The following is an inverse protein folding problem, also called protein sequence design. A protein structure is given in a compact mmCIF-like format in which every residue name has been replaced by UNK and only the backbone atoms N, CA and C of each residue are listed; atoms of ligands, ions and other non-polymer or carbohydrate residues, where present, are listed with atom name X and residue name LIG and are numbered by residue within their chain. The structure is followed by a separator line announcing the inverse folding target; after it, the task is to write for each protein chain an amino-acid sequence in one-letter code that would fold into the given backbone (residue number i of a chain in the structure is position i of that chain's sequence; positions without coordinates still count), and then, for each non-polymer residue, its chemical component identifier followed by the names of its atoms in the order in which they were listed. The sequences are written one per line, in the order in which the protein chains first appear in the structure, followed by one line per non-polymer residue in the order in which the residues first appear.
data_IF_457669325587
#
_entry.id   IF_457669325587
#
_cell.length_a   1.000
_cell.length_b   1.000
_cell.length_c   1.000
_cell.angle_alpha   90.00
_cell.angle_beta   90.00
_cell.angle_gamma   90.00
#
_symmetry.space_group_name_H-M   'P 1'
#
loop_
_entity.id
_entity.type
_entity.pdbx_description
1 polymer ?
#
# COMPACT_ATOMS: atom_id res chain seq x y z
N UNK A 1 1.26 -39.47 -43.15
CA UNK A 1 0.03 -39.11 -42.82
C UNK A 1 -0.39 -38.41 -41.25
N UNK A 2 0.26 -37.04 -41.20
CA UNK A 2 -0.07 -36.64 -40.04
C UNK A 2 -1.16 -35.77 -39.71
N UNK A 3 -1.65 -36.25 -39.16
CA UNK A 3 -3.14 -35.76 -38.15
C UNK A 3 -2.82 -34.46 -37.15
N UNK A 4 -3.02 -33.50 -38.53
CA UNK A 4 -2.65 -31.70 -37.34
C UNK A 4 -3.82 -31.18 -36.30
N UNK A 5 -4.22 -31.74 -35.10
CA UNK A 5 -5.64 -31.61 -34.71
C UNK A 5 -5.09 -29.72 -34.54
N UNK A 6 -6.37 -28.99 -35.48
CA UNK A 6 -6.61 -27.93 -34.78
C UNK A 6 -6.94 -27.41 -33.72
N UNK A 7 -6.60 -26.54 -32.77
CA UNK A 7 -6.94 -25.81 -31.55
C UNK A 7 -7.32 -24.80 -32.38
N UNK A 8 -9.26 -24.93 -31.12
CA UNK A 8 -10.02 -23.61 -31.58
C UNK A 8 -9.86 -23.04 -30.33
N UNK A 9 -9.94 -21.81 -30.66
CA UNK A 9 -9.42 -20.34 -30.55
C UNK A 9 -10.99 -20.04 -29.36
N UNK A 10 -11.02 -19.65 -27.95
CA UNK A 10 -11.52 -18.95 -27.25
C UNK A 10 -12.88 -18.45 -27.88
N UNK A 11 -12.29 -17.51 -28.91
CA UNK A 11 -13.29 -16.92 -29.76
C UNK A 11 -14.09 -17.67 -30.84
N UNK A 12 -13.82 -18.25 -31.13
CA UNK A 12 -14.66 -20.07 -32.22
C UNK A 12 -15.22 -20.67 -31.69
N UNK A 13 -15.48 -20.79 -30.18
CA UNK A 13 -15.93 -21.55 -29.14
C UNK A 13 -17.43 -21.15 -28.80
N UNK A 14 -17.27 -19.55 -28.76
CA UNK A 14 -18.54 -18.55 -28.43
C UNK A 14 -19.62 -18.55 -29.45
N UNK A 15 -19.09 -18.85 -30.71
CA UNK A 15 -19.63 -18.15 -31.83
C UNK A 15 -20.45 -19.54 -32.21
N UNK A 16 -19.77 -20.88 -31.92
CA UNK A 16 -20.63 -22.18 -32.27
C UNK A 16 -21.52 -22.73 -31.15
N UNK A 17 -21.64 -22.18 -29.97
CA UNK A 17 -22.62 -22.12 -28.90
C UNK A 17 -24.13 -20.92 -29.33
N UNK A 18 -23.90 -19.91 -30.06
CA UNK A 18 -24.87 -19.31 -30.45
C UNK A 18 -25.93 -19.88 -31.35
N UNK A 19 -25.34 -20.80 -32.29
CA UNK A 19 -26.32 -21.36 -33.59
C UNK A 19 -27.49 -22.22 -33.20
N UNK A 20 -27.98 -22.83 -32.17
CA UNK A 20 -28.42 -24.17 -32.03
C UNK A 20 -29.74 -23.30 -31.35
N UNK A 21 -30.53 -23.25 -31.34
CA UNK A 21 -32.03 -22.67 -31.36
C UNK A 21 -32.94 -22.03 -32.21
N UNK A 22 -33.41 -23.15 -32.73
CA UNK A 22 -34.49 -23.11 -33.86
C UNK A 22 -35.86 -22.27 -33.01
N UNK A 23 -36.66 -21.66 -34.01
CA UNK A 23 -37.65 -20.83 -33.85
C UNK A 23 -39.27 -21.52 -33.73
N UNK A 24 -39.93 -22.17 -33.14
CA UNK A 24 -41.26 -22.96 -33.36
C UNK A 24 -42.23 -21.74 -33.25
N UNK A 25 -43.32 -21.41 -33.79
CA UNK A 25 -44.23 -20.40 -33.76
C UNK A 25 -45.00 -21.30 -33.52
N UNK A 26 -46.27 -21.16 -32.53
CA UNK A 26 -47.49 -21.77 -32.73
C UNK A 26 -48.38 -20.96 -32.44
N UNK A 27 -49.88 -20.22 -33.12
CA UNK A 27 -50.65 -19.41 -32.84
C UNK A 27 -51.57 -19.88 -31.65
N UNK A 28 -52.07 -18.65 -31.20
CA UNK A 28 -53.17 -18.30 -30.41
C UNK A 28 -54.54 -19.11 -29.92
N UNK A 29 -54.41 -19.04 -28.13
CA UNK A 29 -55.82 -18.75 -28.18
C UNK A 29 -55.88 -17.62 -26.77
N UNK A 30 -56.35 -16.61 -26.61
CA UNK A 30 -57.02 -16.63 -25.36
C UNK A 30 -57.85 -17.37 -24.50
N UNK A 31 -57.47 -17.43 -22.87
CA UNK A 31 -58.05 -17.39 -21.60
C UNK A 31 -57.92 -16.70 -20.91
N UNK A 32 -58.70 -15.72 -20.26
CA UNK A 32 -58.94 -14.79 -18.73
C UNK A 32 -58.80 -15.82 -18.02
N UNK A 33 -57.77 -15.67 -16.94
CA UNK A 33 -57.76 -16.38 -15.59
C UNK A 33 -57.01 -15.65 -14.91
N UNK A 34 -58.05 -14.81 -13.77
CA UNK A 34 -57.42 -14.27 -12.62
C UNK A 34 -56.19 -14.20 -11.79
N UNK A 35 -55.94 -13.11 -11.66
CA UNK A 35 -54.56 -12.68 -10.73
C UNK A 35 -54.62 -13.19 -9.46
N UNK A 36 -53.73 -14.29 -9.52
CA UNK A 36 -53.41 -14.81 -8.34
C UNK A 36 -51.63 -14.61 -8.19
N UNK A 37 -51.81 -13.81 -6.81
CA UNK A 37 -50.69 -13.00 -6.57
C UNK A 37 -49.28 -14.67 -6.17
N UNK A 38 -48.42 -14.48 -7.20
CA UNK A 38 -47.50 -15.93 -7.12
C UNK A 38 -46.38 -14.96 -6.08
N UNK A 39 -46.49 -14.88 -4.43
CA UNK A 39 -45.16 -14.44 -3.92
C UNK A 39 -44.34 -15.52 -4.30
N UNK A 40 -43.48 -14.65 -5.62
CA UNK A 40 -42.31 -15.27 -5.42
C UNK A 40 -41.37 -15.98 -4.54
N UNK A 41 -41.70 -17.03 -4.01
CA UNK A 41 -40.89 -17.49 -2.67
C UNK A 41 -39.02 -17.20 -3.18
N UNK A 42 -38.38 -16.31 -2.42
CA UNK A 42 -37.19 -15.66 -2.73
C UNK A 42 -36.59 -17.40 -2.46
N UNK A 43 -35.98 -18.17 -3.42
CA UNK A 43 -35.10 -19.53 -2.98
C UNK A 43 -33.99 -19.28 -2.33
N UNK A 44 -33.52 -19.26 -1.32
CA UNK A 44 -32.08 -19.40 -0.57
C UNK A 44 -31.73 -19.25 -1.02
N UNK A 45 -30.48 -18.37 -1.77
CA UNK A 45 -29.37 -18.77 -2.52
C UNK A 45 -28.63 -19.97 -1.30
N UNK A 46 -28.27 -21.15 -1.62
CA UNK A 46 -27.62 -22.55 -0.87
C UNK A 46 -26.80 -21.85 -0.98
N UNK A 47 -26.11 -21.23 1.03
CA UNK A 47 -24.83 -20.61 1.24
C UNK A 47 -23.79 -21.65 0.52
N UNK A 48 -22.91 -20.78 -0.40
CA UNK A 48 -21.79 -21.46 -1.02
C UNK A 48 -21.03 -21.79 0.59
N UNK A 49 -21.40 -23.04 0.41
CA UNK A 49 -20.30 -23.68 1.85
C UNK A 49 -18.30 -23.15 1.46
N UNK A 50 -17.53 -22.80 0.40
CA UNK A 50 -16.43 -22.25 0.17
C UNK A 50 -16.75 -20.57 0.56
N UNK A 51 -17.67 -20.06 0.66
CA UNK A 51 -17.47 -18.44 0.88
C UNK A 51 -17.44 -18.26 2.40
N UNK A 52 -16.06 -17.65 2.34
CA UNK A 52 -15.78 -16.87 3.57
C UNK A 52 -16.70 -16.03 4.23
N UNK A 53 -17.34 -15.55 5.22
CA UNK A 53 -17.58 -14.77 6.07
C UNK A 53 -16.88 -13.74 6.50
N UNK A 54 -16.42 -12.94 5.17
CA UNK A 54 -15.78 -11.91 5.58
C UNK A 54 -16.46 -10.55 6.54
N UNK A 55 -17.65 -10.66 6.56
CA UNK A 55 -18.38 -9.65 7.26
C UNK A 55 -17.95 -9.80 8.78
N UNK A 56 -17.85 -10.42 9.70
CA UNK A 56 -16.66 -10.71 10.64
C UNK A 56 -15.09 -9.78 10.67
N UNK A 57 -14.36 -9.55 9.36
CA UNK A 57 -12.94 -9.63 9.52
C UNK A 57 -13.27 -7.85 9.17
N UNK A 58 -14.45 -7.20 8.87
CA UNK A 58 -14.79 -5.90 8.87
C UNK A 58 -15.00 -4.91 9.99
N UNK A 59 -15.01 -5.90 11.53
CA UNK A 59 -15.15 -5.14 12.31
C UNK A 59 -13.77 -5.52 13.53
N UNK A 60 -13.32 -4.85 14.09
CA UNK A 60 -11.93 -4.74 14.78
C UNK A 60 -12.55 -5.18 16.52
N UNK A 61 -12.37 -5.37 16.90
CA UNK A 61 -12.54 -5.54 18.64
C UNK A 61 -12.36 -4.26 19.11
N UNK A 62 -12.75 -3.55 19.63
CA UNK A 62 -12.42 -2.63 20.46
C UNK A 62 -11.61 -2.64 21.27
N UNK A 63 -11.24 -3.20 21.92
CA UNK A 63 -10.29 -3.14 23.09
C UNK A 63 -8.47 -3.62 22.11
N UNK A 64 -8.64 -3.84 20.55
CA UNK A 64 -7.38 -3.77 20.22
C UNK A 64 -7.33 -2.27 19.68
N UNK A 65 -7.85 -1.71 19.47
CA UNK A 65 -7.90 -0.11 19.12
C UNK A 65 -7.03 0.73 20.29
N UNK A 66 -6.30 1.08 19.76
CA UNK A 66 -4.99 1.55 20.77
C UNK A 66 -4.87 3.08 20.41
N UNK A 67 -5.88 3.37 19.27
CA UNK A 67 -5.67 5.20 18.85
C UNK A 67 -7.16 5.71 18.62
N UNK A 68 -6.99 6.87 18.70
CA UNK A 68 -8.14 7.92 18.25
C UNK A 68 -7.98 8.90 17.14
N UNK A 69 -8.90 8.73 16.39
CA UNK A 69 -8.55 10.18 15.59
C UNK A 69 -8.69 11.56 15.77
N UNK A 70 -7.84 12.56 15.77
CA UNK A 70 -8.05 13.98 16.52
C UNK A 70 -8.06 14.82 15.21
N UNK A 71 -7.82 14.33 14.10
CA UNK A 71 -7.73 15.27 13.13
C UNK A 71 -8.34 14.88 11.58
N UNK A 72 -8.46 15.10 10.87
CA UNK A 72 -9.00 14.82 9.30
C UNK A 72 -8.53 16.30 8.57
N UNK A 73 -7.58 15.94 7.02
CA UNK A 73 -8.19 17.21 6.25
C UNK A 73 -7.70 16.40 4.99
N UNK A 74 -7.87 17.32 4.07
CA UNK A 74 -8.26 16.55 2.29
C UNK A 74 -6.68 16.84 1.93
N UNK A 75 -6.36 15.89 1.09
CA UNK A 75 -5.03 16.24 -0.10
C UNK A 75 -5.75 17.31 -0.57
N UNK A 76 -4.15 17.99 -0.87
CA UNK A 76 -4.98 19.13 -1.30
C UNK A 76 -5.05 19.15 -3.12
N UNK A 77 -4.39 17.70 -3.42
CA UNK A 77 -4.52 17.13 -5.11
C UNK A 77 -5.20 15.91 -5.23
N UNK A 78 -5.74 15.42 -5.98
CA UNK A 78 -6.60 14.05 -6.62
C UNK A 78 -5.32 13.32 -6.73
N UNK A 79 -5.85 11.55 -6.38
CA UNK A 79 -5.06 10.94 -6.63
C UNK A 79 -3.58 11.39 -5.47
N UNK A 80 -3.47 11.44 -4.64
CA UNK A 80 -2.16 10.94 -3.76
C UNK A 80 -1.86 9.46 -3.85
N UNK A 81 -0.78 9.55 -3.56
CA UNK A 81 0.32 8.23 -3.48
C UNK A 81 1.09 8.16 -2.31
N UNK A 82 2.08 8.93 -1.81
CA UNK A 82 2.59 8.73 -0.53
C UNK A 82 2.62 10.34 0.49
N UNK A 83 3.02 9.80 1.82
CA UNK A 83 2.93 11.11 2.89
C UNK A 83 4.34 10.85 3.49
N UNK A 84 5.17 11.45 3.72
CA UNK A 84 5.99 11.57 4.50
C UNK A 84 6.33 12.43 5.64
N UNK A 85 7.01 12.49 6.70
CA UNK A 85 7.34 13.66 7.43
C UNK A 85 8.61 13.68 7.66
N UNK A 86 8.96 14.90 7.29
CA UNK A 86 10.30 16.04 7.40
C UNK A 86 10.81 16.56 8.39
N UNK A 87 11.62 17.56 8.59
CA UNK A 87 11.97 18.12 9.48
C UNK A 87 10.90 19.32 10.19
N UNK A 88 10.55 19.55 11.09
CA UNK A 88 9.92 20.58 11.64
C UNK A 88 8.13 19.80 11.81
N UNK A 89 8.39 18.17 11.74
CA UNK A 89 7.31 17.74 11.87
C UNK A 89 6.51 18.01 10.42
N UNK A 90 6.89 19.02 9.56
CA UNK A 90 6.41 19.49 8.13
C UNK A 90 6.06 18.07 7.56
N UNK A 91 4.43 18.16 7.07
CA UNK A 91 3.93 17.01 5.96
C UNK A 91 4.62 17.13 4.43
N UNK A 92 5.17 16.38 4.23
CA UNK A 92 5.21 15.99 2.45
C UNK A 92 4.77 14.92 1.83
N UNK A 93 3.62 15.41 1.32
CA UNK A 93 2.76 14.61 -0.12
C UNK A 93 2.95 14.79 -0.99
N UNK A 94 3.28 13.49 -1.85
CA UNK A 94 3.23 13.36 -2.88
C UNK A 94 1.62 13.23 -3.93
N UNK A 95 1.49 14.49 -4.76
CA UNK A 95 -0.26 14.00 -5.00
C UNK A 95 0.34 15.02 -6.58
N UNK A 96 -0.85 14.56 -7.82
CA UNK A 96 -0.88 15.35 -8.53
C UNK A 96 0.84 15.27 -9.20
N UNK A 97 1.02 16.73 -9.63
CA UNK A 97 2.44 16.57 -10.23
C UNK A 97 3.27 17.68 -9.03
N UNK A 98 2.64 17.26 -7.89
CA UNK A 98 3.58 17.87 -7.06
C UNK A 98 3.91 17.35 -5.79
N UNK A 99 4.96 17.98 -4.81
CA UNK A 99 4.87 17.82 -3.78
C UNK A 99 4.47 18.42 -3.06
N UNK A 100 3.43 18.54 -1.93
CA UNK A 100 2.92 19.67 -1.44
C UNK A 100 3.25 19.73 0.11
N UNK A 101 4.04 20.83 0.52
CA UNK A 101 4.02 21.24 2.02
C UNK A 101 3.41 21.12 2.73
N UNK A 102 2.78 20.92 3.87
CA UNK A 102 1.89 20.74 4.71
C UNK A 102 2.55 21.30 6.09
N UNK A 103 1.21 22.05 7.24
CA UNK A 103 1.47 22.07 8.06
C UNK A 103 0.96 20.62 9.07
N UNK A 104 1.23 20.56 10.02
CA UNK A 104 0.77 19.41 11.30
C UNK A 104 -0.93 19.15 11.35
N UNK A 105 -1.58 20.33 10.63
CA UNK A 105 -3.20 20.69 10.37
C UNK A 105 -3.79 20.55 9.37
N UNK A 106 -2.70 20.03 8.33
CA UNK A 106 -2.97 19.97 6.81
C UNK A 106 -3.06 21.14 6.01
N UNK A 107 -2.60 22.66 6.95
CA UNK A 107 -2.59 23.76 6.27
C UNK A 107 -1.42 23.94 4.83
N UNK A 108 -1.59 24.38 3.78
CA UNK A 108 -0.84 24.59 2.73
C UNK A 108 0.31 25.49 3.11
N UNK A 109 1.79 25.11 3.31
CA UNK A 109 2.30 25.91 3.75
C UNK A 109 3.64 26.64 2.35
N UNK A 110 3.93 25.08 1.52
CA UNK A 110 4.25 25.31 0.37
C UNK A 110 4.39 24.46 -0.94
N UNK A 111 4.74 24.30 -1.98
CA UNK A 111 4.31 23.38 -2.95
C UNK A 111 5.70 23.30 -3.86
N UNK A 112 5.77 22.18 -4.34
CA UNK A 112 7.09 21.90 -5.53
C UNK A 112 6.27 21.68 -6.67
N UNK A 113 6.43 21.99 -7.78
CA UNK A 113 6.43 21.43 -8.89
C UNK A 113 7.27 20.51 -9.42
N UNK A 114 6.77 19.27 -9.81
CA UNK A 114 7.53 18.14 -10.26
C UNK A 114 7.17 18.25 -12.29
N UNK A 115 8.12 17.88 -12.78
CA UNK A 115 7.99 17.68 -14.21
C UNK A 115 6.96 16.57 -14.52
N UNK A 116 6.29 15.72 -13.71
CA UNK A 116 5.56 14.33 -13.89
C UNK A 116 5.00 14.15 -12.88
N UNK A 117 3.63 13.14 -13.06
CA UNK A 117 2.98 12.63 -11.66
C UNK A 117 3.89 12.35 -10.47
N UNK A 118 3.88 12.84 -9.45
CA UNK A 118 4.40 12.32 -7.90
C UNK A 118 3.87 10.93 -7.60
N UNK A 119 5.05 10.44 -7.28
CA UNK A 119 4.22 8.68 -6.71
C UNK A 119 5.06 9.04 -5.21
N UNK A 120 5.98 8.96 -5.06
CA UNK A 120 6.62 9.09 -3.72
C UNK A 120 7.25 10.53 -2.93
N UNK A 121 7.50 10.15 -1.95
CA UNK A 121 8.32 11.45 -1.57
C UNK A 121 9.23 10.92 -0.20
N UNK A 122 10.67 11.30 0.39
CA UNK A 122 10.98 11.19 1.39
C UNK A 122 12.15 12.54 1.26
N UNK A 123 12.05 12.82 2.36
CA UNK A 123 13.12 14.30 3.08
C UNK A 123 14.13 13.66 3.96
N UNK A 124 14.97 14.29 3.72
CA UNK A 124 16.30 13.96 4.85
C UNK A 124 16.29 14.46 6.27
N UNK A 125 16.96 14.67 7.05
CA UNK A 125 17.24 15.72 8.01
C UNK A 125 17.71 16.77 8.19
N UNK A 126 18.42 17.19 6.89
CA UNK A 126 19.17 18.52 6.31
C UNK A 126 18.04 18.85 5.44
N UNK A 127 16.99 18.62 5.42
CA UNK A 127 15.85 19.09 4.58
C UNK A 127 15.82 18.99 3.09
N UNK A 128 16.47 18.78 2.54
CA UNK A 128 17.14 17.74 1.30
C UNK A 128 15.86 16.81 0.71
N UNK A 129 14.86 17.48 -0.15
CA UNK A 129 13.63 16.38 -0.46
C UNK A 129 13.99 15.95 -1.74
N UNK A 130 13.56 14.94 -1.98
CA UNK A 130 13.47 13.82 -3.01
C UNK A 130 12.20 13.43 -3.27
N UNK A 131 11.59 13.48 -4.61
CA UNK A 131 10.26 13.21 -4.99
C UNK A 131 10.92 12.32 -6.11
N UNK A 132 10.07 10.80 -5.63
CA UNK A 132 9.63 9.94 -6.74
C UNK A 132 8.86 10.11 -8.12
N UNK A 133 9.36 10.04 -9.26
CA UNK A 133 8.47 10.23 -10.38
C UNK A 133 7.96 8.31 -10.91
N UNK A 134 7.40 8.27 -11.89
CA UNK A 134 7.20 6.52 -12.27
C UNK A 134 8.78 5.97 -12.21
N UNK A 135 10.09 6.92 -12.87
CA UNK A 135 10.95 6.07 -13.26
C UNK A 135 12.47 6.90 -12.91
N UNK A 136 12.54 7.77 -12.06
CA UNK A 136 13.46 8.87 -12.20
C UNK A 136 13.05 9.40 -10.81
N UNK A 137 14.14 10.17 -9.69
CA UNK A 137 13.93 11.14 -8.57
C UNK A 137 14.12 12.51 -8.95
N UNK A 138 13.79 13.20 -8.87
CA UNK A 138 14.04 14.87 -8.68
C UNK A 138 14.40 15.36 -7.56
N UNK A 139 15.66 16.40 -7.23
CA UNK A 139 15.91 16.61 -5.66
C UNK A 139 15.81 17.90 -5.80
N UNK A 140 15.54 18.11 -4.42
CA UNK A 140 15.09 19.65 -4.16
C UNK A 140 16.10 20.03 -2.68
N UNK A 141 16.45 21.20 -2.82
CA UNK A 141 16.90 21.89 -1.50
C UNK A 141 14.84 21.92 -0.61
N UNK A 142 15.91 22.21 0.28
CA UNK A 142 14.74 22.50 1.60
C UNK A 142 13.75 23.81 0.75
N UNK A 143 13.98 24.71 0.35
CA UNK A 143 13.35 25.82 -0.07
C UNK A 143 12.37 25.50 -1.43
N UNK A 144 12.82 24.11 -2.16
CA UNK A 144 12.11 23.42 -3.13
C UNK A 144 12.65 23.87 -4.28
N UNK A 145 13.74 24.42 -4.04
CA UNK A 145 14.38 24.87 -5.59
C UNK A 145 14.97 23.41 -6.22
N UNK A 146 14.62 23.03 -7.42
CA UNK A 146 15.23 21.73 -7.92
C UNK A 146 17.15 21.82 -7.94
N UNK A 147 17.87 20.75 -7.55
CA UNK A 147 18.92 20.45 -7.51
C UNK A 147 19.86 19.63 -8.62
N UNK A 148 18.89 18.49 -8.89
CA UNK A 148 19.17 17.39 -9.60
C UNK A 148 18.04 16.69 -9.90
N UNK A 149 18.17 16.05 -11.28
CA UNK A 149 17.16 14.92 -11.87
C UNK A 149 18.49 13.78 -12.07
N UNK A 150 17.99 12.56 -10.78
CA UNK A 150 18.27 11.24 -11.31
C UNK A 150 18.06 10.55 -12.15
N UNK A 151 19.03 9.93 -13.03
CA UNK A 151 18.61 9.04 -14.31
C UNK A 151 17.88 8.09 -13.98
N UNK A 152 17.10 7.56 -14.84
CA UNK A 152 15.88 6.00 -14.91
C UNK A 152 17.10 4.98 -14.58
N UNK A 153 16.71 4.33 -13.77
CA UNK A 153 17.70 3.16 -13.99
C UNK A 153 16.82 1.81 -14.62
N UNK A 154 16.08 2.27 -15.62
CA UNK A 154 15.31 2.04 -17.14
C UNK A 154 13.79 1.68 -17.24
N UNK A 155 13.70 1.00 -18.29
CA UNK A 155 12.20 1.23 -18.69
C UNK A 155 11.37 0.51 -17.68
N UNK A 156 11.67 -0.48 -17.22
CA UNK A 156 10.88 -1.04 -16.35
C UNK A 156 10.52 -0.90 -14.65
N UNK A 157 11.32 0.58 -14.98
CA UNK A 157 11.32 1.20 -13.46
C UNK A 157 9.37 1.98 -12.88
N UNK A 158 9.83 1.11 -11.68
CA UNK A 158 8.31 2.07 -11.31
C UNK A 158 8.33 2.17 -10.07
N UNK A 159 8.36 3.79 -9.29
CA UNK A 159 9.04 3.95 -8.01
C UNK A 159 7.38 4.06 -7.01
N UNK A 160 7.50 3.82 -6.44
CA UNK A 160 6.36 3.57 -4.67
C UNK A 160 6.95 4.07 -3.66
N UNK A 161 8.01 3.76 -3.28
CA UNK A 161 8.43 4.46 -1.78
C UNK A 161 9.91 4.77 -2.01
N UNK A 162 10.32 5.60 -1.09
CA UNK A 162 11.59 6.43 -1.01
C UNK A 162 11.92 6.05 0.73
N UNK A 163 13.04 6.00 0.74
CA UNK A 163 14.00 6.25 2.09
C UNK A 163 15.05 7.48 2.14
N UNK A 164 15.27 8.55 2.77
CA UNK A 164 16.38 9.25 2.72
C UNK A 164 17.54 9.34 4.15
N UNK A 165 18.32 8.76 3.68
CA UNK A 165 19.49 8.82 4.86
C UNK A 165 20.51 9.75 4.87
N UNK A 166 21.35 9.79 5.40
CA UNK A 166 22.63 10.57 5.45
C UNK A 166 24.03 10.78 4.51
N UNK A 167 23.71 9.25 4.02
CA UNK A 167 24.77 9.49 2.88
C UNK A 167 23.79 8.65 1.72
N UNK A 168 22.64 8.46 1.95
CA UNK A 168 22.32 7.73 0.69
C UNK A 168 20.92 7.97 0.23
N UNK A 169 20.16 7.64 -0.81
CA UNK A 169 18.96 7.59 -1.30
C UNK A 169 18.43 5.97 -1.54
N UNK A 170 17.36 5.89 -1.03
CA UNK A 170 16.87 4.09 -1.01
C UNK A 170 15.36 4.37 -1.93
N UNK A 171 15.76 3.97 -3.26
CA UNK A 171 14.05 4.13 -4.10
C UNK A 171 13.65 2.31 -4.16
N UNK A 172 12.48 2.51 -3.55
CA UNK A 172 11.73 1.47 -3.86
C UNK A 172 10.85 1.12 -4.98
N UNK A 173 11.69 0.38 -6.06
CA UNK A 173 11.31 0.37 -7.80
C UNK A 173 10.32 -0.89 -7.53
N UNK A 174 9.19 -0.89 -7.45
CA UNK A 174 8.07 -2.18 -7.77
C UNK A 174 8.05 -3.40 -8.89
N UNK A 175 8.37 -1.98 -10.18
CA UNK A 175 8.58 -2.29 -11.43
C UNK A 175 10.24 -3.44 -11.79
N UNK A 176 11.40 -3.79 -10.96
CA UNK A 176 12.07 -4.62 -11.07
C UNK A 176 11.69 -5.13 -9.69
N UNK A 177 10.87 -5.03 -8.67
CA UNK A 177 11.23 -5.55 -7.57
C UNK A 177 12.31 -5.68 -7.21
N UNK A 178 13.10 -4.47 -6.36
CA UNK A 178 14.30 -4.01 -5.67
C UNK A 178 14.02 -2.56 -5.43
N UNK A 179 15.34 -2.63 -3.82
CA UNK A 179 15.20 -1.34 -3.29
C UNK A 179 16.95 -0.86 -4.53
N UNK A 180 16.64 0.35 -5.04
CA UNK A 180 17.91 1.08 -5.49
C UNK A 180 18.60 1.75 -4.43
N UNK A 181 19.85 1.59 -3.96
CA UNK A 181 20.54 2.79 -3.09
C UNK A 181 21.17 4.05 -4.53
N UNK A 182 20.97 4.65 -4.27
CA UNK A 182 21.69 5.70 -5.06
C UNK A 182 22.77 6.38 -3.84
N UNK A 183 23.81 7.30 -3.86
CA UNK A 183 24.94 8.18 -3.24
C UNK A 183 24.11 9.28 -3.18
N UNK A 184 24.84 10.58 -2.73
CA UNK A 184 24.03 11.84 -2.48
C UNK A 184 24.33 12.62 -3.77
N UNK A 185 25.27 12.11 -4.81
CA UNK A 185 25.59 12.48 -5.82
C UNK A 185 24.63 12.34 -7.08
N UNK A 186 23.85 10.92 -6.86
CA UNK A 186 22.95 10.72 -7.52
C UNK A 186 23.55 9.17 -7.95
N UNK A 187 24.52 9.07 -7.86
CA UNK A 187 24.88 7.47 -8.35
C UNK A 187 24.16 6.31 -8.01
N UNK A 188 23.86 5.53 -8.85
CA UNK A 188 23.36 4.47 -8.50
C UNK A 188 24.71 3.52 -7.90
N UNK A 189 24.31 2.84 -6.68
CA UNK A 189 25.55 1.88 -6.27
C UNK A 189 25.13 0.75 -5.75
N UNK A 190 24.03 0.42 -5.78
CA UNK A 190 22.99 -0.73 -5.29
C UNK A 190 22.28 -1.14 -5.19
N UNK A 191 21.68 -2.57 -5.98
CA UNK A 191 20.38 -3.21 -5.53
C UNK A 191 19.66 -3.92 -4.68
N UNK A 192 18.92 -4.06 -3.64
CA UNK A 192 18.92 -4.46 -2.59
C UNK A 192 17.58 -5.64 -2.80
N UNK A 193 17.51 -6.22 -1.99
CA UNK A 193 16.34 -7.43 -2.22
C UNK A 193 16.01 -8.25 -3.76
N UNK A 194 17.19 -7.92 -4.58
CA UNK A 194 17.64 -8.63 -5.81
C UNK A 194 17.87 -10.04 -5.50
N UNK A 195 17.42 -11.20 -6.56
CA UNK A 195 17.57 -12.85 -6.45
C UNK A 195 18.95 -12.56 -6.86
N UNK A 196 19.42 -13.55 -5.97
CA UNK A 196 20.96 -13.96 -5.67
C UNK A 196 21.46 -15.04 -5.07
N UNK A 197 21.20 -16.26 -6.22
CA UNK A 197 21.48 -17.48 -5.45
C UNK A 197 22.68 -17.99 -4.78
N UNK A 198 23.63 -17.21 -4.99
CA UNK A 198 24.97 -17.33 -4.01
C UNK A 198 24.87 -17.09 -2.56
N UNK A 199 24.42 -15.70 -2.63
CA UNK A 199 24.02 -14.92 -1.26
C UNK A 199 22.40 -15.79 -0.64
N UNK A 200 22.23 -17.01 -1.19
CA UNK A 200 20.70 -17.80 -0.57
C UNK A 200 19.69 -16.31 -0.63
N UNK A 201 19.43 -15.25 -1.66
CA UNK A 201 18.53 -14.44 -1.67
C UNK A 201 16.99 -14.42 -2.82
N UNK A 202 16.50 -15.21 -1.96
CA UNK A 202 15.08 -15.20 -2.61
C UNK A 202 14.57 -14.62 -4.17
N UNK A 203 14.98 -12.89 -3.51
CA UNK A 203 13.90 -11.51 -4.46
C UNK A 203 12.71 -11.12 -3.85
N UNK A 204 12.85 -9.73 -3.78
CA UNK A 204 11.01 -9.88 -3.39
C UNK A 204 10.54 -9.67 -4.48
N UNK A 205 9.11 -10.05 -3.97
CA UNK A 205 7.98 -10.90 -4.43
C UNK A 205 6.63 -9.33 -4.15
N UNK A 206 7.10 -8.66 -5.83
CA UNK A 206 5.37 -7.48 -5.39
C UNK A 206 4.84 -7.86 -7.00
N UNK A 207 3.64 -8.60 -6.41
CA UNK A 207 2.50 -9.07 -6.89
C UNK A 207 1.84 -7.63 -7.93
N UNK A 208 1.72 -6.34 -7.07
CA UNK A 208 1.07 -5.24 -7.47
C UNK A 208 2.21 -3.97 -6.77
N UNK A 209 1.77 -2.39 -7.71
CA UNK A 209 2.87 -1.90 -7.15
C UNK A 209 2.92 -0.93 -6.03
N UNK A 210 2.95 -2.23 -5.06
CA UNK A 210 3.23 -1.59 -3.28
C UNK A 210 4.57 -2.33 -3.22
N UNK A 211 5.80 -1.69 -3.35
CA UNK A 211 6.96 -1.61 -2.44
C UNK A 211 7.12 -0.46 -1.95
N UNK A 212 7.48 -0.30 -0.62
CA UNK A 212 7.91 0.22 0.06
C UNK A 212 9.43 0.21 1.08
N UNK A 213 10.01 1.29 1.56
CA UNK A 213 11.42 1.46 2.27
C UNK A 213 11.36 2.56 3.25
N UNK A 214 12.00 1.86 4.28
CA UNK A 214 12.52 2.88 5.67
C UNK A 214 13.71 2.36 6.01
N UNK A 215 14.18 3.64 6.19
CA UNK A 215 15.20 3.33 7.11
C UNK A 215 14.92 4.02 8.47
N UNK A 216 15.75 3.08 9.29
CA UNK A 216 15.53 2.96 10.51
C UNK A 216 16.76 3.62 11.30
N UNK A 217 16.41 3.61 13.03
CA UNK A 217 17.14 4.16 13.85
C UNK A 217 18.89 3.11 13.72
N UNK A 218 18.28 2.40 13.66
CA UNK A 218 19.87 0.78 13.89
C UNK A 218 20.31 0.56 12.69
N UNK A 219 20.40 2.02 11.87
CA UNK A 219 20.51 1.81 9.95
C UNK A 219 20.20 0.69 9.22
N UNK A 220 19.22 -0.21 9.26
CA UNK A 220 18.93 -1.16 8.64
C UNK A 220 17.76 -0.89 7.68
N UNK A 221 17.41 -0.99 6.50
CA UNK A 221 16.33 -0.57 6.21
C UNK A 221 14.98 -1.58 6.75
N UNK A 222 14.13 -1.42 6.14
CA UNK A 222 12.85 -1.88 6.31
C UNK A 222 11.86 -2.12 4.97
N UNK A 223 12.14 -3.38 4.43
CA UNK A 223 10.96 -3.40 3.42
C UNK A 223 9.96 -4.10 2.85
N UNK A 224 8.99 -3.39 2.90
CA UNK A 224 7.61 -4.70 2.72
C UNK A 224 8.04 -5.73 1.66
N UNK A 225 7.44 -7.16 1.93
CA UNK A 225 7.52 -7.59 1.05
C UNK A 225 6.13 -8.46 0.93
N UNK A 226 5.37 -7.41 0.04
CA UNK A 226 3.84 -7.72 0.18
C UNK A 226 3.53 -9.21 -0.66
N UNK A 227 4.16 -9.75 -1.67
CA UNK A 227 3.94 -11.14 -2.09
C UNK A 227 4.03 -12.35 -0.77
N UNK A 228 5.14 -12.22 -0.39
CA UNK A 228 5.17 -12.88 0.95
C UNK A 228 4.73 -12.47 2.52
N UNK A 229 4.02 -11.38 2.71
CA UNK A 229 3.31 -11.29 4.13
C UNK A 229 3.82 -11.06 5.41
N UNK A 230 5.65 -9.95 4.86
CA UNK A 230 6.35 -9.90 5.65
C UNK A 230 6.62 -8.46 5.05
N UNK A 231 7.23 -8.02 6.55
CA UNK A 231 8.86 -7.11 6.60
C UNK A 231 9.94 -7.90 6.47
N UNK A 232 10.71 -7.38 5.59
CA UNK A 232 12.53 -7.67 6.00
C UNK A 232 13.48 -6.88 6.27
N UNK A 233 14.17 -6.63 6.78
CA UNK A 233 15.29 -6.05 7.46
C UNK A 233 16.51 -6.58 6.70
N UNK A 234 17.39 -5.46 5.67
CA UNK A 234 18.29 -5.20 5.26
C UNK A 234 19.10 -4.18 5.48
N UNK A 235 20.69 -4.99 5.28
CA UNK A 235 21.99 -3.91 5.23
C UNK A 235 21.84 -2.91 4.38
N UNK A 236 22.58 -1.69 4.34
CA UNK A 236 23.21 -0.88 3.39
C UNK A 236 23.08 -1.09 2.02
N UNK A 237 24.17 -2.61 2.26
CA UNK A 237 24.85 -3.72 1.58
C UNK A 237 23.89 -4.62 0.60
N UNK A 238 22.94 -5.08 1.19
CA UNK A 238 21.60 -6.10 0.62
C UNK A 238 21.99 -7.02 1.33
N UNK A 239 22.58 -7.33 2.79
CA UNK A 239 22.68 -8.68 3.27
C UNK A 239 21.23 -8.72 3.79
N UNK A 240 20.44 -9.55 3.71
CA UNK A 240 18.99 -9.79 4.84
C UNK A 240 19.76 -10.39 6.00
N UNK A 241 19.16 -9.53 6.74
CA UNK A 241 19.46 -9.83 8.77
C UNK A 241 18.36 -10.22 9.02
N UNK A 242 17.28 -10.01 9.11
CA UNK A 242 15.77 -10.81 9.70
C UNK A 242 14.31 -10.43 8.36
N UNK A 243 13.43 -11.24 8.67
CA UNK A 243 12.19 -10.92 8.24
C UNK A 243 11.32 -11.24 9.59
N UNK A 244 9.87 -10.83 9.36
CA UNK A 244 8.92 -11.06 9.99
C UNK A 244 7.49 -10.99 9.74
N UNK A 245 6.52 -11.24 9.93
CA UNK A 245 5.07 -11.03 9.32
C UNK A 245 4.55 -12.75 8.77
N UNK A 246 3.53 -12.85 8.54
CA UNK A 246 2.57 -14.26 7.77
C UNK A 246 1.55 -13.66 7.43
N UNK A 247 1.22 -15.18 6.67
CA UNK A 247 -0.08 -14.74 5.93
C UNK A 247 -1.26 -15.08 6.52
N UNK A 248 -1.89 -14.06 7.03
CA UNK A 248 -3.72 -14.28 8.25
C UNK A 248 -4.43 -13.80 7.51
N UNK A 249 -5.84 -14.49 7.94
CA UNK A 249 -7.53 -13.48 7.63
C UNK A 249 -6.99 -12.83 9.53
N UNK A 250 -6.75 -13.30 10.28
CA UNK A 250 -6.51 -12.69 11.10
C UNK A 250 -5.87 -11.64 11.36
N UNK A 251 -5.77 -10.72 13.04
CA UNK A 251 -5.47 -9.53 12.84
C UNK A 251 -3.97 -9.58 13.22
N UNK A 252 -3.17 -10.56 13.75
CA UNK A 252 -1.71 -10.70 13.95
C UNK A 252 -1.13 -10.83 12.18
N UNK A 253 -1.58 -11.25 11.59
CA UNK A 253 -0.80 -11.24 10.24
C UNK A 253 -1.13 -10.14 9.11
N UNK A 254 -1.11 -10.78 7.75
CA UNK A 254 -1.60 -10.14 6.46
C UNK A 254 -2.08 -10.47 5.30
N UNK A 255 -3.48 -9.87 5.31
CA UNK A 255 -4.79 -10.81 4.61
C UNK A 255 -4.45 -9.81 3.17
N UNK A 256 -5.40 -11.15 2.16
CA UNK A 256 -5.16 -10.85 0.61
C UNK A 256 -4.20 -11.10 0.20
N UNK A 257 -3.56 -10.69 -0.91
CA UNK A 257 -2.86 -11.27 -2.30
C UNK A 257 -1.27 -10.20 -1.84
N UNK A 258 -1.50 -9.26 -1.17
CA UNK A 258 -0.31 -8.79 -1.46
C UNK A 258 -0.30 -7.02 -0.07
N UNK A 259 0.27 -7.66 1.14
CA UNK A 259 0.11 -7.00 2.45
C UNK A 259 1.38 -7.22 2.73
N UNK A 260 2.12 -6.28 4.01
CA UNK A 260 1.45 -4.55 4.16
C UNK A 260 1.97 -4.18 2.49
N UNK A 261 1.00 -3.07 3.04
CA UNK A 261 1.48 -2.09 1.30
C UNK A 261 2.30 -0.47 1.66
N UNK A 262 1.99 -0.79 3.12
CA UNK A 262 2.49 0.56 3.29
C UNK A 262 3.37 0.30 4.67
N UNK A 263 4.58 1.33 5.24
CA UNK A 263 5.54 1.63 6.38
C UNK A 263 5.36 2.49 6.92
N UNK A 264 5.79 2.86 8.76
CA UNK A 264 6.15 3.81 8.69
C UNK A 264 6.47 3.19 10.08
N UNK A 265 7.88 3.97 10.81
CA UNK A 265 8.22 3.52 11.88
C UNK A 265 7.95 4.97 13.03
N UNK A 266 7.20 4.03 14.21
CA UNK A 266 7.10 5.49 15.26
C UNK A 266 9.14 5.43 15.79
N UNK A 267 8.85 6.65 17.00
CA UNK A 267 10.46 7.39 17.77
C UNK A 267 10.92 6.13 18.18
N UNK A 268 9.94 5.23 18.87
CA UNK A 268 10.77 3.40 19.35
C UNK A 268 11.28 2.71 18.44
N UNK A 269 11.16 2.69 17.27
CA UNK A 269 11.13 1.47 16.16
C UNK A 269 10.17 0.44 16.32
N UNK A 270 8.97 1.05 16.49
CA UNK A 270 7.83 0.18 16.01
C UNK A 270 7.63 0.28 14.66
N UNK A 271 6.91 -0.47 14.57
CA UNK A 271 5.94 -0.53 12.79
C UNK A 271 4.66 -0.61 12.88
N UNK A 272 4.23 0.78 11.99
CA UNK A 272 3.13 1.14 11.22
C UNK A 272 3.36 0.50 10.53
N UNK A 273 2.08 -0.33 10.10
CA UNK A 273 1.98 -1.38 8.97
C UNK A 273 0.45 -0.66 7.95
N UNK A 274 0.54 -0.45 7.15
CA UNK A 274 -0.89 -0.40 6.09
C UNK A 274 -1.31 -1.46 5.05
N UNK A 275 -2.37 -1.97 5.36
CA UNK A 275 -3.56 -3.35 4.63
C UNK A 275 -3.94 -2.20 3.52
N UNK A 276 -4.33 -3.09 2.54
CA UNK A 276 -5.24 -3.05 1.19
C UNK A 276 -6.22 -3.85 1.29
N UNK A 277 -7.57 -4.00 0.52
CA UNK A 277 -8.38 -4.95 0.26
C UNK A 277 -9.53 -4.95 1.90
N UNK A 278 -8.80 -5.24 2.85
CA UNK A 278 -9.42 -4.90 4.20
C UNK A 278 -8.17 -4.00 4.89
N UNK A 279 -9.26 -3.07 4.60
CA UNK A 279 -7.98 -1.64 4.93
C UNK A 279 -7.62 -1.79 6.54
N UNK A 280 -6.34 -1.69 7.22
CA UNK A 280 -5.76 -1.66 8.45
C UNK A 280 -4.75 -1.01 8.60
N UNK A 281 -4.47 -0.23 9.60
CA UNK A 281 -3.39 0.49 10.50
C UNK A 281 -2.98 -0.26 11.78
N UNK A 282 -1.87 -0.53 11.56
CA UNK A 282 -1.65 -1.58 12.95
C UNK A 282 -0.25 -1.74 13.42
N UNK A 283 -0.22 -1.81 14.78
CA UNK A 283 1.57 -1.73 15.06
C UNK A 283 1.93 -3.11 15.32
N UNK A 284 3.34 -3.33 15.28
CA UNK A 284 4.05 -3.93 15.69
C UNK A 284 5.48 -3.76 16.69
N UNK A 285 5.56 -4.47 17.52
CA UNK A 285 6.85 -4.01 18.14
C UNK A 285 8.17 -4.32 17.06
N UNK A 286 9.13 -3.84 17.65
CA UNK A 286 10.23 -3.89 17.15
C UNK A 286 11.01 -5.25 16.48
N UNK A 287 10.36 -6.28 16.79
CA UNK A 287 10.64 -7.71 16.82
C UNK A 287 9.77 -8.30 15.89
N UNK A 288 8.35 -7.32 15.70
CA UNK A 288 7.59 -7.67 14.66
C UNK A 288 5.88 -8.67 15.02
N UNK A 289 6.00 -8.24 16.43
CA UNK A 289 4.66 -8.83 17.48
C UNK A 289 3.64 -8.05 16.80
N UNK A 290 2.72 -8.78 16.89
CA UNK A 290 1.41 -7.80 16.59
C UNK A 290 1.11 -7.08 18.22
N UNK A 291 0.56 -6.05 18.21
CA UNK A 291 0.47 -4.95 20.09
C UNK A 291 -0.92 -4.19 19.74
N UNK A 292 -1.17 -3.49 18.25
CA UNK A 292 -2.93 -2.98 18.33
C UNK A 292 -2.62 -2.95 17.55
N UNK A 293 -4.34 -2.14 16.98
CA UNK A 293 -5.04 -1.37 15.89
C UNK A 293 -4.66 0.06 16.13
N UNK A 294 -4.27 0.57 15.39
CA UNK A 294 -4.58 2.13 14.64
C UNK A 294 -6.05 2.68 14.17
N UNK A 295 -6.04 1.80 13.23
CA UNK A 295 -7.28 2.00 12.45
C UNK A 295 -8.08 0.49 12.10
N UNK A 296 -9.51 0.17 12.29
CA UNK A 296 -9.58 -1.00 11.69
C UNK A 296 -11.03 -0.72 10.34
N UNK A 297 -11.14 -1.69 9.60
CA UNK A 297 -11.87 -1.58 8.65
C UNK A 297 -13.35 -0.42 8.57
N UNK A 298 -13.63 -0.27 9.78
CA UNK A 298 -14.94 0.11 9.58
C UNK A 298 -14.06 1.40 10.44
N UNK A 299 -13.35 1.98 9.79
CA UNK A 299 -12.78 3.52 10.20
C UNK A 299 -12.75 4.37 8.80
N UNK A 300 -12.51 3.48 7.50
CA UNK A 300 -12.16 3.68 6.30
C UNK A 300 -13.86 3.68 5.49
N UNK A 301 -13.53 4.27 4.73
CA UNK A 301 -14.69 5.00 3.65
C UNK A 301 -15.86 3.36 3.33
N UNK A 302 -17.13 3.29 2.76
CA UNK A 302 -17.88 2.58 1.51
C UNK A 302 -17.24 2.21 0.39
N UNK A 303 -15.93 3.54 -0.04
CA UNK A 303 -15.78 3.28 -1.47
C UNK A 303 -14.37 1.80 -1.33
N UNK A 304 -14.17 1.64 -0.05
CA UNK A 304 -13.31 0.26 -0.11
C UNK A 304 -13.96 -0.85 -0.18
N UNK A 305 -15.20 -0.47 -0.31
CA UNK A 305 -16.21 -1.96 -0.06
C UNK A 305 -16.67 -2.43 -1.98
N UNK A 306 -16.50 -1.29 -2.64
CA UNK A 306 -16.77 -1.30 -3.88
C UNK A 306 -15.48 -1.00 -4.93
N UNK A 307 -14.30 -1.23 -4.30
CA UNK A 307 -12.85 -1.40 -5.33
C UNK A 307 -12.78 -2.11 -6.06
N UNK A 308 -12.63 -1.80 -7.66
CA UNK A 308 -12.43 -2.49 -8.85
C UNK A 308 -11.30 -2.99 -8.34
N UNK A 309 -10.94 -4.37 -9.35
CA UNK A 309 -9.65 -4.84 -9.83
C UNK A 309 -8.35 -3.57 -9.63
N UNK A 310 -9.10 -2.24 -10.52
CA UNK A 310 -8.29 -1.25 -10.84
C UNK A 310 -7.83 -0.49 -9.45
N UNK A 311 -8.54 0.16 -8.73
CA UNK A 311 -8.80 0.47 -7.38
C UNK A 311 -7.94 -0.71 -6.45
N UNK A 312 -7.72 -1.69 -6.46
CA UNK A 312 -6.96 -2.85 -5.93
C UNK A 312 -5.38 -2.67 -6.35
N UNK A 313 -5.76 -1.83 -7.44
CA UNK A 313 -4.10 -1.55 -8.06
C UNK A 313 -3.60 -0.56 -7.89
N UNK A 314 -4.47 0.58 -7.45
CA UNK A 314 -3.83 1.89 -7.23
C UNK A 314 -4.83 2.54 -6.18
N UNK A 315 -5.33 1.57 -5.38
CA UNK A 315 -6.39 2.07 -3.72
C UNK A 315 -5.25 1.51 -3.06
N UNK A 316 -4.95 2.01 -1.47
CA UNK A 316 -4.55 1.59 -0.71
C UNK A 316 -4.27 2.73 0.45
N UNK A 317 -3.35 2.35 1.56
CA UNK A 317 -3.12 2.98 2.58
C UNK A 317 -1.59 3.25 2.82
N UNK A 318 -1.35 4.56 3.33
CA UNK A 318 0.20 5.11 3.26
C UNK A 318 0.02 5.50 4.92
N UNK A 319 1.32 5.11 5.41
CA UNK A 319 1.71 6.22 6.96
C UNK A 319 2.96 6.96 6.58
N UNK A 320 2.88 8.28 7.82
CA UNK A 320 4.02 9.08 8.21
C UNK A 320 3.90 8.86 9.33
N UNK A 321 4.65 9.24 10.39
CA UNK A 321 4.67 9.63 12.01
C UNK A 321 5.55 10.67 12.07
N UNK A 322 5.22 11.42 12.99
CA UNK A 322 6.23 12.83 13.66
C UNK A 322 7.08 12.02 14.52
N UNK A 323 7.43 13.22 15.29
CA UNK A 323 8.37 13.56 16.57
C UNK A 323 7.70 12.98 17.71
N UNK A 324 6.31 13.50 17.48
CA UNK A 324 5.57 13.33 19.19
C UNK A 324 4.95 11.57 18.58
N UNK A 325 5.03 10.88 17.43
CA UNK A 325 4.30 9.25 17.83
C UNK A 325 2.73 9.68 17.34
N UNK A 326 2.68 11.04 16.74
CA UNK A 326 1.02 11.12 16.09
C UNK A 326 1.86 10.41 14.46
N UNK A 327 0.42 9.41 14.11
CA UNK A 327 -0.09 8.81 12.76
C UNK A 327 -0.80 9.46 12.02
N UNK A 328 -0.16 10.07 10.81
CA UNK A 328 -0.82 10.54 9.93
C UNK A 328 -1.42 9.05 8.87
N UNK A 329 -2.29 9.10 8.77
CA UNK A 329 -3.02 7.60 8.07
C UNK A 329 -3.64 8.39 6.30
N UNK A 330 -2.89 8.38 5.25
CA UNK A 330 -3.31 8.98 4.18
C UNK A 330 -4.05 7.69 3.75
N UNK A 331 -5.19 7.88 3.37
CA UNK A 331 -6.57 7.34 2.68
C UNK A 331 -6.66 7.33 1.07
N UNK A 332 -5.75 7.32 0.37
CA UNK A 332 -5.42 6.81 -1.42
C UNK A 332 -7.06 7.15 -2.00
N UNK A 333 -7.80 6.20 -1.19
CA UNK A 333 -9.09 6.05 -1.88
C UNK A 333 -9.95 7.46 -1.76
N UNK A 334 -10.28 7.55 -0.70
CA UNK A 334 -11.27 8.83 -0.01
C UNK A 334 -10.15 10.38 0.04
N UNK A 335 -8.84 10.18 -0.60
CA UNK A 335 -7.90 11.30 -0.58
C UNK A 335 -7.94 12.57 0.32
N UNK A 336 -7.80 12.10 1.58
CA UNK A 336 -7.55 12.42 2.69
C UNK A 336 -6.30 11.80 3.48
N UNK A 337 -6.04 12.92 4.59
CA UNK A 337 -5.13 12.20 5.59
C UNK A 337 -6.27 12.49 7.17
N UNK A 338 -5.51 11.65 7.91
CA UNK A 338 -6.71 11.09 9.30
C UNK A 338 -4.96 11.20 9.93
N UNK A 339 -5.30 11.80 11.10
CA UNK A 339 -4.07 12.42 12.21
C UNK A 339 -4.42 11.28 13.62
N UNK A 340 -4.06 10.59 13.55
CA UNK A 340 -4.32 9.52 14.57
C UNK A 340 -3.19 9.86 16.06
N UNK A 341 -4.21 9.76 17.25
CA UNK A 341 -3.08 10.07 18.25
C UNK A 341 -3.66 8.65 19.43
N UNK A 342 -2.32 7.93 19.70
CA UNK A 342 -2.47 7.39 20.97
C UNK A 342 -3.43 7.76 22.34
N UNK A 343 -4.47 6.65 22.47
CA UNK A 343 -6.03 7.29 23.67
C UNK A 343 -4.85 7.03 24.66
N UNK A 344 -5.25 7.89 25.76
CA UNK A 344 -4.33 8.08 26.95
C UNK A 344 -4.60 6.86 27.70
N UNK A 345 -5.72 6.01 27.66
CA UNK A 345 -6.14 4.87 28.67
C UNK A 345 -5.80 3.63 27.71
N UNK A 346 -5.18 3.81 26.81
CA UNK A 346 -4.94 2.66 26.08
C UNK A 346 -3.39 1.76 27.19
N UNK A 347 -3.44 0.29 27.37
CA UNK A 347 -2.50 0.01 27.50
C UNK A 347 -0.97 0.52 27.71
N UNK A 348 -0.28 0.60 28.31
CA UNK A 348 1.07 0.74 28.28
C UNK A 348 2.14 0.15 27.09
N UNK A 349 3.04 0.69 25.87
CA UNK A 349 3.43 -0.15 25.12
C UNK A 349 4.24 -1.23 25.61
N UNK A 350 4.24 -2.63 25.47
CA UNK A 350 5.36 -3.50 25.95
C UNK A 350 6.87 -2.68 26.10
N UNK A 351 7.91 -3.01 27.08
CA UNK A 351 8.88 -2.48 26.71
C UNK A 351 9.70 -2.94 26.11
N UNK A 352 10.29 -2.01 24.93
CA UNK A 352 11.29 -2.62 24.05
C UNK A 352 12.43 -3.20 24.91
N UNK A 353 12.80 -3.83 24.83
CA UNK A 353 14.10 -4.52 25.00
C UNK A 353 15.19 -3.96 24.45
N UNK A 354 15.92 -3.00 25.15
CA UNK A 354 17.09 -2.29 24.52
C UNK A 354 18.04 -3.29 24.01
N UNK A 355 18.30 -3.64 22.74
CA UNK A 355 19.38 -4.04 21.95
C UNK A 355 20.56 -3.83 22.92
N UNK A 356 21.25 -4.84 23.66
CA UNK A 356 22.09 -4.92 23.79
C UNK A 356 23.59 -5.59 22.94
#
# INVERSE_FOLDING_TARGET
MSNRKRSMTRRQFIKESARGSGVLAVSGTAIAASAQSARAASAGKEANPFAYDVGRLRKTDPKLIHYEQIGRFPSPYPSPHRIAVGPEDRLYMAAGNYVSVLDREGGRVSEIALAGPARCVAVARDGTIYAGLRDHLEVFDRKGQRQAVLESPGKRSWFTGLAAGESDVFAADAGNRVVLRYDKNGKLDGRIGEKNKERGLPGLNVPSPYLDVKLAGDGLLRVNDPGRHRVEGYTPGGDLEFFWGKPSAGIEGFCGCCNPVGLALLPDGRYVTCEKGLPRVKIYSSEGAFECVVAGPESFSENWRKCSLEDCTMGGLDAAVDSQGRIYVLDLVAADVRVMARKKDAPAAPATKAGT
#
